data_IF_620536269513
#
_entry.id   IF_620536269513
#
_cell.length_a   1.000
_cell.length_b   1.000
_cell.length_c   1.000
_cell.angle_alpha   90.00
_cell.angle_beta   90.00
_cell.angle_gamma   90.00
#
_symmetry.space_group_name_H-M   'P 1'
#
loop_
_entity.id
_entity.type
_entity.pdbx_description
1 polymer ?
#
# COMPACT_ATOMS: atom_id res chain seq x y z
N UNK A 1 -13.96 -20.96 20.52
CA UNK A 1 -12.58 -21.08 19.76
C UNK A 1 -11.21 -21.43 20.34
N UNK A 2 -10.61 -22.01 20.43
CA UNK A 2 -9.25 -22.35 20.46
C UNK A 2 -8.49 -21.04 20.20
N UNK A 3 -7.84 -20.60 21.00
CA UNK A 3 -6.98 -19.59 20.26
C UNK A 3 -5.81 -19.89 19.77
N UNK A 4 -5.26 -19.51 18.21
CA UNK A 4 -4.68 -19.94 17.45
C UNK A 4 -3.34 -19.20 17.31
N UNK A 5 -2.13 -19.54 18.17
CA UNK A 5 -1.07 -19.30 18.24
C UNK A 5 -0.50 -19.24 16.67
N UNK A 6 -0.22 -17.77 16.59
CA UNK A 6 0.32 -17.70 15.46
C UNK A 6 2.07 -17.45 15.09
N UNK A 7 3.29 -18.21 14.67
CA UNK A 7 4.23 -18.07 14.36
C UNK A 7 5.21 -17.47 13.40
N UNK A 8 5.70 -16.17 12.85
CA UNK A 8 5.59 -15.38 12.15
C UNK A 8 6.94 -15.37 11.06
N UNK A 9 7.71 -16.10 10.45
CA UNK A 9 9.10 -15.87 9.68
C UNK A 9 9.14 -14.45 8.95
N UNK A 10 10.30 -13.63 9.39
CA UNK A 10 10.06 -12.38 8.47
C UNK A 10 10.69 -12.32 7.29
N UNK A 11 10.08 -12.12 6.43
CA UNK A 11 10.57 -11.93 4.67
C UNK A 11 11.83 -11.17 4.42
N UNK A 12 12.09 -10.83 5.70
CA UNK A 12 13.65 -9.92 5.21
C UNK A 12 14.97 -11.43 5.77
N UNK A 13 14.29 -12.34 6.02
CA UNK A 13 14.95 -13.88 6.28
C UNK A 13 14.72 -14.47 4.96
N UNK A 14 13.61 -14.46 4.09
CA UNK A 14 13.43 -14.77 3.33
C UNK A 14 14.18 -14.36 1.55
N UNK A 15 14.03 -13.05 1.96
CA UNK A 15 14.55 -12.62 0.61
C UNK A 15 15.75 -12.36 0.22
N UNK A 16 16.78 -12.68 1.15
CA UNK A 16 18.15 -13.04 1.26
C UNK A 16 18.46 -14.02 0.56
N UNK A 17 17.37 -15.08 0.56
CA UNK A 17 17.99 -16.85 0.29
C UNK A 17 17.81 -16.38 -1.64
N UNK A 18 18.86 -16.91 -2.48
CA UNK A 18 19.45 -16.49 -4.07
C UNK A 18 18.14 -17.84 -4.18
N UNK A 19 18.67 -18.51 -5.44
CA UNK A 19 17.57 -19.46 -5.86
C UNK A 19 17.71 -20.67 -5.71
N UNK A 20 19.26 -21.34 -5.05
CA UNK A 20 19.65 -22.23 -5.31
C UNK A 20 20.31 -22.70 -3.46
N UNK A 21 19.83 -21.38 -2.64
CA UNK A 21 20.23 -21.60 -1.59
C UNK A 21 19.24 -21.91 -0.41
N UNK A 22 19.97 -22.68 0.65
CA UNK A 22 18.64 -23.32 1.92
C UNK A 22 18.65 -22.60 2.81
N UNK A 23 17.39 -22.61 3.59
CA UNK A 23 17.76 -22.23 5.07
C UNK A 23 16.75 -22.98 6.04
N UNK A 24 17.55 -23.26 7.06
CA UNK A 24 17.45 -23.94 8.27
C UNK A 24 16.47 -23.31 9.49
N UNK A 25 15.49 -23.38 9.44
CA UNK A 25 14.74 -22.08 10.59
C UNK A 25 14.05 -23.38 11.54
N UNK A 26 14.56 -22.56 13.05
CA UNK A 26 14.41 -23.52 13.90
C UNK A 26 13.74 -22.46 15.04
N UNK A 27 13.13 -23.12 15.89
CA UNK A 27 11.97 -22.52 17.19
C UNK A 27 12.20 -23.58 18.23
N UNK A 28 12.67 -23.14 19.16
CA UNK A 28 12.49 -23.71 20.39
C UNK A 28 10.62 -24.37 20.46
N UNK A 29 10.07 -23.25 20.18
CA UNK A 29 8.20 -23.46 20.22
C UNK A 29 7.74 -24.20 19.58
N UNK A 30 8.52 -24.83 18.19
CA UNK A 30 7.80 -25.61 17.46
C UNK A 30 8.50 -26.83 17.60
N UNK A 31 7.45 -28.50 17.46
CA UNK A 31 8.33 -29.98 17.52
C UNK A 31 8.67 -30.37 16.38
N UNK A 32 8.98 -29.46 15.48
CA UNK A 32 9.19 -29.78 14.12
C UNK A 32 10.33 -28.34 13.34
N UNK A 33 11.59 -29.02 12.63
CA UNK A 33 12.02 -27.61 12.12
C UNK A 33 12.02 -27.49 10.58
N UNK A 34 11.92 -26.25 9.83
CA UNK A 34 11.40 -25.87 8.47
C UNK A 34 13.03 -25.84 8.09
N UNK A 35 12.96 -26.29 6.65
CA UNK A 35 13.89 -25.98 6.04
C UNK A 35 13.33 -25.41 4.58
N UNK A 36 13.91 -24.17 4.31
CA UNK A 36 13.13 -23.76 3.07
C UNK A 36 14.20 -23.10 1.84
N UNK A 37 13.90 -24.40 0.98
CA UNK A 37 14.79 -24.72 -0.22
C UNK A 37 14.22 -24.17 -1.18
N UNK A 38 15.46 -22.64 -1.82
CA UNK A 38 14.79 -22.37 -3.32
C UNK A 38 13.26 -21.04 -2.91
N UNK A 39 14.07 -20.00 -2.53
CA UNK A 39 13.07 -19.02 -2.74
C UNK A 39 12.56 -18.10 -4.18
N UNK A 40 11.06 -17.64 -4.51
CA UNK A 40 11.14 -17.41 -5.43
C UNK A 40 9.97 -16.19 -4.87
N UNK A 41 10.67 -15.26 -6.04
CA UNK A 41 10.18 -13.52 -5.57
C UNK A 41 8.97 -13.24 -6.11
N UNK A 42 8.79 -14.34 -7.72
CA UNK A 42 7.07 -14.62 -8.10
C UNK A 42 7.42 -15.54 -9.09
N UNK A 43 6.34 -15.89 -8.30
CA UNK A 43 6.05 -17.90 -9.32
C UNK A 43 4.91 -17.77 -9.45
N UNK A 44 4.78 -18.96 -10.32
CA UNK A 44 3.48 -19.68 -10.44
C UNK A 44 3.56 -21.53 -10.26
N UNK A 45 2.55 -21.62 -9.79
CA UNK A 45 3.01 -23.68 -9.16
C UNK A 45 1.32 -23.51 -10.38
N UNK A 46 2.05 -25.08 -11.39
CA UNK A 46 1.49 -25.55 -12.14
C UNK A 46 1.45 -26.89 -11.81
N UNK A 47 0.22 -27.77 -11.76
CA UNK A 47 -0.09 -29.01 -12.05
C UNK A 47 0.95 -29.76 -13.24
N UNK A 48 1.50 -31.08 -12.86
CA UNK A 48 2.34 -31.44 -14.06
C UNK A 48 1.60 -31.76 -15.04
N UNK A 49 0.23 -31.52 -15.08
CA UNK A 49 -0.40 -32.72 -16.38
C UNK A 49 -0.61 -31.16 -17.35
N UNK A 50 -0.32 -29.56 -16.91
CA UNK A 50 -0.29 -28.96 -18.05
C UNK A 50 1.10 -28.50 -18.85
N UNK A 51 0.76 -28.13 -20.13
CA UNK A 51 1.91 -28.53 -21.60
C UNK A 51 3.22 -27.50 -20.77
N UNK A 52 2.93 -25.95 -20.03
CA UNK A 52 3.87 -25.36 -19.64
C UNK A 52 4.44 -25.94 -18.63
N UNK A 53 4.22 -27.07 -17.94
CA UNK A 53 5.09 -28.10 -16.99
C UNK A 53 5.94 -29.18 -17.48
N UNK A 54 5.65 -29.35 -18.26
CA UNK A 54 6.40 -30.45 -19.20
C UNK A 54 8.04 -30.14 -18.83
N UNK A 55 8.58 -29.42 -19.38
CA UNK A 55 9.85 -28.94 -19.84
C UNK A 55 10.34 -27.75 -18.27
N UNK A 56 9.81 -27.68 -17.46
CA UNK A 56 10.01 -27.10 -16.15
C UNK A 56 10.81 -27.62 -15.69
N UNK A 57 12.36 -27.34 -15.40
CA UNK A 57 13.08 -27.70 -14.20
C UNK A 57 12.96 -27.90 -12.74
N UNK A 58 13.03 -28.88 -11.78
CA UNK A 58 12.76 -28.47 -10.29
C UNK A 58 12.12 -29.83 -10.32
N UNK A 59 11.78 -30.19 -8.63
CA UNK A 59 11.15 -30.93 -8.03
C UNK A 59 9.82 -30.89 -8.55
N UNK A 60 9.23 -31.56 -8.39
CA UNK A 60 7.84 -32.24 -8.67
C UNK A 60 7.62 -32.78 -7.29
N UNK A 61 6.65 -31.84 -6.40
CA UNK A 61 5.79 -32.31 -4.79
C UNK A 61 4.29 -32.02 -5.19
N UNK A 62 3.94 -33.11 -4.78
CA UNK A 62 1.95 -33.10 -5.01
C UNK A 62 1.25 -33.31 -6.33
N UNK A 63 2.25 -33.72 -7.93
CA UNK A 63 2.05 -33.56 -8.95
C UNK A 63 1.99 -31.93 -9.25
N UNK A 64 2.64 -30.62 -8.65
CA UNK A 64 3.04 -29.70 -9.07
C UNK A 64 4.50 -29.25 -9.25
N UNK A 65 4.58 -28.69 -9.81
CA UNK A 65 5.65 -27.51 -10.35
C UNK A 65 5.69 -26.32 -9.99
N UNK A 66 7.11 -25.96 -9.47
CA UNK A 66 7.09 -23.79 -9.77
C UNK A 66 7.87 -23.71 -10.85
N UNK A 67 6.75 -22.96 -11.54
CA UNK A 67 7.82 -21.88 -12.38
C UNK A 67 8.15 -20.63 -12.04
N UNK A 68 9.44 -20.37 -12.24
CA UNK A 68 9.66 -18.80 -11.78
C UNK A 68 9.27 -17.47 -12.54
N UNK A 69 8.30 -16.73 -12.34
CA UNK A 69 8.31 -15.58 -12.95
C UNK A 69 9.35 -14.38 -13.05
N UNK A 70 9.20 -13.35 -14.46
CA UNK A 70 9.77 -12.03 -13.82
C UNK A 70 8.86 -11.25 -13.01
N UNK A 71 9.62 -10.69 -12.00
CA UNK A 71 9.03 -9.66 -10.59
C UNK A 71 8.32 -8.86 -11.94
N UNK A 72 7.13 -8.44 -10.99
CA UNK A 72 6.54 -7.30 -11.69
C UNK A 72 7.12 -5.92 -10.93
N UNK A 73 6.86 -4.53 -11.66
CA UNK A 73 7.27 -3.62 -10.90
C UNK A 73 6.97 -3.21 -9.87
N UNK A 74 5.62 -3.40 -9.53
CA UNK A 74 5.18 -3.37 -7.92
C UNK A 74 5.00 -4.44 -6.91
N UNK A 75 5.67 -4.60 -6.00
CA UNK A 75 6.46 -6.01 -5.42
C UNK A 75 4.86 -6.98 -4.77
N UNK A 76 3.75 -5.67 -4.74
CA UNK A 76 2.66 -6.14 -4.45
C UNK A 76 1.64 -7.30 -4.91
N UNK A 77 2.59 -7.36 -6.33
CA UNK A 77 1.53 -8.10 -7.30
C UNK A 77 2.47 -9.33 -7.57
N UNK A 78 3.66 -9.63 -6.88
CA UNK A 78 3.94 -10.61 -6.95
C UNK A 78 3.67 -11.72 -5.81
N UNK A 79 3.56 -13.05 -6.48
CA UNK A 79 3.03 -14.53 -5.81
C UNK A 79 4.46 -15.09 -5.56
N UNK A 80 4.73 -15.02 -4.39
CA UNK A 80 6.15 -15.62 -4.08
C UNK A 80 5.83 -17.42 -3.72
N UNK A 81 7.08 -17.99 -4.23
CA UNK A 81 6.56 -19.28 -4.02
C UNK A 81 7.97 -19.66 -3.20
N UNK A 82 7.87 -20.95 -2.19
CA UNK A 82 9.07 -22.00 -2.38
C UNK A 82 8.97 -23.22 -1.56
N UNK A 83 9.82 -23.91 -2.27
CA UNK A 83 9.64 -25.00 -1.22
C UNK A 83 9.87 -25.00 -0.01
N UNK A 84 9.45 -26.18 0.88
CA UNK A 84 9.71 -26.25 2.07
C UNK A 84 9.74 -27.71 2.33
N UNK A 85 10.81 -28.09 3.06
CA UNK A 85 10.92 -29.26 4.29
C UNK A 85 10.57 -29.36 5.26
N UNK A 86 9.66 -29.93 5.82
CA UNK A 86 9.06 -30.25 7.14
C UNK A 86 9.42 -31.22 7.85
N UNK A 87 10.21 -31.17 8.84
CA UNK A 87 11.12 -32.20 9.72
C UNK A 87 10.54 -32.34 11.51
N UNK A 88 9.57 -33.54 11.22
CA UNK A 88 9.17 -33.26 12.64
C UNK A 88 10.71 -34.01 13.77
N UNK A 89 10.50 -33.92 15.31
CA UNK A 89 11.43 -34.45 15.74
C UNK A 89 11.35 -35.64 15.52
N UNK A 90 10.27 -36.43 15.57
CA UNK A 90 10.01 -37.64 15.51
C UNK A 90 9.37 -38.38 13.86
N UNK A 91 9.80 -38.88 13.00
CA UNK A 91 9.06 -39.49 11.91
C UNK A 91 9.79 -39.09 10.79
N UNK A 92 9.28 -38.88 9.30
CA UNK A 92 9.66 -38.56 8.04
C UNK A 92 9.35 -37.47 7.63
N UNK A 93 10.31 -36.52 6.81
CA UNK A 93 10.68 -35.27 6.27
C UNK A 93 9.41 -35.15 5.65
N UNK A 94 8.89 -33.74 5.35
CA UNK A 94 7.71 -33.89 4.20
C UNK A 94 7.77 -32.56 3.45
N UNK A 95 8.15 -33.07 2.34
CA UNK A 95 7.85 -31.64 1.56
C UNK A 95 7.01 -31.09 1.07
N UNK A 96 7.06 -30.17 0.60
CA UNK A 96 5.89 -29.02 0.39
C UNK A 96 5.92 -27.66 -0.16
N UNK A 97 5.01 -27.64 -1.32
CA UNK A 97 5.09 -25.89 -1.80
C UNK A 97 4.35 -25.15 -1.13
N UNK A 98 4.93 -24.21 -0.92
CA UNK A 98 3.98 -23.02 -0.08
C UNK A 98 3.98 -21.57 -1.08
N UNK A 99 2.87 -21.23 -1.25
CA UNK A 99 2.60 -20.24 -2.60
C UNK A 99 1.85 -19.42 -2.40
N UNK A 100 2.24 -17.52 -2.15
CA UNK A 100 1.12 -17.21 -1.88
C UNK A 100 0.45 -16.23 -2.68
N UNK A 101 -0.54 -16.85 -3.44
CA UNK A 101 -1.60 -16.55 -3.86
C UNK A 101 -2.41 -16.19 -2.93
N UNK A 102 -2.80 -14.90 -3.45
CA UNK A 102 -3.46 -14.38 -2.37
C UNK A 102 -5.44 -14.35 -2.82
N UNK A 103 -5.88 -14.77 -2.08
CA UNK A 103 -7.28 -15.18 -2.07
C UNK A 103 -7.87 -14.29 -2.77
N UNK A 104 -7.84 -12.71 -2.76
CA UNK A 104 -8.11 -11.70 -3.53
C UNK A 104 -8.19 -12.34 -5.06
N UNK A 105 -7.27 -13.28 -5.48
CA UNK A 105 -7.43 -13.15 -6.89
C UNK A 105 -8.01 -14.51 -7.31
N UNK A 106 -8.43 -15.45 -6.32
CA UNK A 106 -8.70 -16.95 -6.26
C UNK A 106 -9.77 -17.16 -5.12
N UNK A 107 -11.25 -16.64 -5.10
CA UNK A 107 -12.18 -16.70 -4.38
C UNK A 107 -12.15 -18.28 -3.69
N UNK A 108 -11.52 -19.38 -4.75
CA UNK A 108 -11.56 -20.53 -4.22
C UNK A 108 -10.31 -21.02 -3.18
N UNK A 109 -9.09 -20.48 -3.14
CA UNK A 109 -7.96 -19.95 -2.80
C UNK A 109 -8.17 -19.58 -1.21
N UNK A 110 -8.89 -19.65 -0.58
CA UNK A 110 -9.41 -19.17 0.99
C UNK A 110 -8.57 -19.58 2.20
N UNK A 111 -7.77 -20.90 1.24
CA UNK A 111 -7.18 -21.77 2.50
C UNK A 111 -5.68 -22.22 1.80
N UNK A 112 -5.44 -22.00 0.87
CA UNK A 112 -3.39 -21.88 0.85
C UNK A 112 -2.64 -23.12 1.77
N UNK A 113 -3.10 -22.82 3.22
CA UNK A 113 -2.61 -22.66 3.68
C UNK A 113 -2.57 -24.38 3.66
N UNK A 114 -0.75 -24.79 4.21
CA UNK A 114 -1.19 -27.05 4.71
C UNK A 114 -0.95 -27.09 5.30
N UNK A 115 -1.93 -27.56 6.13
CA UNK A 115 -2.17 -28.59 7.25
C UNK A 115 -1.52 -29.58 7.22
N UNK A 116 -0.90 -29.82 8.31
CA UNK A 116 -0.10 -31.13 8.90
C UNK A 116 -0.45 -31.34 10.73
N UNK A 117 -0.36 -33.08 10.97
CA UNK A 117 0.00 -33.08 12.15
C UNK A 117 1.06 -33.46 12.73
N UNK A 118 1.48 -32.69 13.86
CA UNK A 118 2.93 -33.34 14.65
C UNK A 118 2.64 -33.05 16.18
N UNK A 119 3.11 -34.29 16.71
CA UNK A 119 2.88 -34.41 18.20
C UNK A 119 1.40 -34.29 18.84
N UNK A 120 0.39 -34.90 17.89
CA UNK A 120 -0.77 -34.88 18.31
C UNK A 120 -1.65 -33.34 18.14
N UNK A 121 -0.86 -32.20 17.75
CA UNK A 121 -1.67 -30.98 16.94
C UNK A 121 -1.53 -30.91 15.83
N UNK A 122 -2.47 -29.84 15.14
CA UNK A 122 -2.55 -29.61 13.79
C UNK A 122 -1.94 -28.40 13.95
N UNK A 123 -1.09 -28.16 12.63
CA UNK A 123 -0.34 -27.23 12.49
C UNK A 123 -0.88 -26.53 10.84
N UNK A 124 -0.65 -25.26 10.44
CA UNK A 124 -1.00 -24.57 9.54
C UNK A 124 0.55 -24.04 8.88
N UNK A 125 0.37 -24.25 7.69
CA UNK A 125 1.77 -23.28 7.21
C UNK A 125 1.54 -22.28 5.97
N UNK A 126 1.70 -21.58 5.99
CA UNK A 126 0.80 -20.26 5.00
C UNK A 126 1.96 -19.75 4.80
N UNK A 127 1.91 -19.21 3.02
CA UNK A 127 2.94 -18.13 2.58
C UNK A 127 1.52 -16.34 2.42
N UNK A 128 1.93 -15.49 3.89
CA UNK A 128 1.09 -14.70 3.42
C UNK A 128 1.65 -13.60 3.14
N UNK A 129 0.93 -12.32 2.68
CA UNK A 129 1.65 -11.19 2.59
C UNK A 129 1.58 -10.08 3.55
N UNK A 130 2.74 -9.82 3.73
CA UNK A 130 2.94 -8.60 5.15
C UNK A 130 1.96 -7.85 4.77
N UNK A 131 0.81 -7.85 6.17
CA UNK A 131 -0.04 -6.68 6.61
C UNK A 131 0.30 -5.52 7.56
N UNK A 132 -0.34 -4.28 7.86
CA UNK A 132 0.02 -3.31 8.86
C UNK A 132 -0.88 -2.93 9.32
N UNK A 133 -1.65 -3.26 10.25
CA UNK A 133 -2.87 -2.99 11.61
C UNK A 133 -2.99 -1.36 10.70
N UNK A 134 -4.30 -0.86 10.55
CA UNK A 134 -4.53 0.29 10.90
C UNK A 134 -5.55 0.08 12.09
N UNK A 135 -5.70 1.27 12.62
CA UNK A 135 -6.17 1.50 13.73
C UNK A 135 -8.12 1.32 13.70
N UNK A 136 -8.52 1.85 12.12
CA UNK A 136 -9.65 2.00 11.89
C UNK A 136 -10.51 1.03 10.79
N UNK A 137 -11.67 0.49 10.60
CA UNK A 137 -11.98 -0.05 9.70
C UNK A 137 -13.24 0.70 8.56
N UNK A 138 -13.09 0.17 7.27
CA UNK A 138 -13.69 0.74 6.21
C UNK A 138 -14.97 -0.42 5.85
N UNK A 139 -16.51 0.23 5.91
CA UNK A 139 -17.30 -1.10 5.31
C UNK A 139 -17.49 0.36 4.18
N UNK A 140 -17.73 -0.65 2.60
CA UNK A 140 -18.54 0.06 1.80
C UNK A 140 -19.80 0.19 1.75
N UNK A 141 -20.51 1.41 1.46
CA UNK A 141 -22.01 1.52 1.81
C UNK A 141 -22.85 1.11 0.05
N UNK A 142 -21.62 2.07 -0.52
CA UNK A 142 -22.32 1.93 -2.07
C UNK A 142 -20.99 2.25 -2.99
N UNK A 143 -21.19 1.86 -4.19
CA UNK A 143 -20.21 2.30 -5.34
C UNK A 143 -21.20 2.77 -6.17
N UNK A 144 -20.58 3.87 -6.92
CA UNK A 144 -21.31 4.32 -7.50
C UNK A 144 -20.21 4.77 -9.30
N UNK A 145 -20.71 4.36 -10.44
CA UNK A 145 -19.80 4.22 -11.43
C UNK A 145 -20.74 4.99 -12.31
N UNK A 146 -20.27 6.26 -13.32
CA UNK A 146 -20.45 6.89 -14.44
C UNK A 146 -19.87 6.65 -15.25
N UNK A 147 -20.21 7.09 -16.58
CA UNK A 147 -19.16 6.80 -17.97
C UNK A 147 -19.59 8.30 -18.75
N UNK A 148 -18.78 8.74 -19.33
CA UNK A 148 -19.03 9.55 -19.96
C UNK A 148 -20.33 9.13 -21.05
N UNK A 149 -20.65 10.02 -21.65
CA UNK A 149 -22.23 9.81 -22.54
C UNK A 149 -21.83 9.31 -24.04
N UNK A 150 -21.86 8.28 -24.52
CA UNK A 150 -21.66 7.32 -25.75
C UNK A 150 -20.19 6.80 -25.79
N UNK A 151 -19.35 6.47 -24.71
CA UNK A 151 -18.18 5.95 -24.25
C UNK A 151 -18.31 4.93 -23.38
N UNK A 152 -16.86 4.29 -23.49
CA UNK A 152 -17.10 3.01 -22.20
C UNK A 152 -15.79 3.98 -21.20
N UNK A 153 -15.79 4.80 -21.26
CA UNK A 153 -14.19 5.77 -20.55
C UNK A 153 -15.20 6.03 -19.40
N UNK A 154 -14.70 5.60 -18.10
CA UNK A 154 -15.41 6.60 -16.57
C UNK A 154 -15.26 7.99 -16.36
N UNK A 155 -16.28 8.37 -16.47
CA UNK A 155 -16.41 9.93 -16.06
C UNK A 155 -15.70 10.23 -14.44
N UNK A 156 -16.96 9.16 -13.67
CA UNK A 156 -16.45 9.58 -12.41
C UNK A 156 -16.69 7.82 -11.70
N UNK A 157 -15.84 7.85 -10.69
CA UNK A 157 -16.12 6.56 -9.96
C UNK A 157 -16.23 7.09 -8.65
N UNK A 158 -16.80 6.58 -7.43
CA UNK A 158 -17.26 6.83 -6.14
C UNK A 158 -17.60 6.06 -5.37
N UNK A 159 -16.92 5.70 -4.07
CA UNK A 159 -16.70 4.76 -2.70
C UNK A 159 -17.65 5.50 -1.77
N UNK A 160 -19.08 5.35 -2.03
CA UNK A 160 -19.40 5.93 -0.52
C UNK A 160 -19.12 4.97 0.97
N UNK A 161 -18.72 4.87 2.11
CA UNK A 161 -18.14 4.48 2.87
C UNK A 161 -18.88 4.63 4.07
N UNK A 162 -18.37 4.02 5.42
CA UNK A 162 -18.70 4.39 6.44
C UNK A 162 -17.55 3.86 6.96
N UNK A 163 -16.61 5.07 7.50
CA UNK A 163 -15.65 4.70 8.47
C UNK A 163 -15.95 4.03 10.09
N UNK A 164 -15.08 3.17 10.49
CA UNK A 164 -15.54 2.79 11.77
C UNK A 164 -14.47 3.13 12.28
N UNK A 165 -14.65 3.11 13.74
CA UNK A 165 -13.25 3.17 14.56
C UNK A 165 -13.09 1.66 15.45
N UNK A 166 -13.82 0.75 15.44
CA UNK A 166 -13.61 -0.54 15.64
C UNK A 166 -14.36 -1.73 14.57
N UNK A 167 -13.82 -2.60 14.72
CA UNK A 167 -14.86 -3.59 13.46
C UNK A 167 -15.87 -3.86 14.08
N UNK A 168 -16.36 -3.83 15.51
CA UNK A 168 -17.73 -3.91 16.15
C UNK A 168 -18.49 -2.72 16.16
N UNK A 169 -17.87 -1.61 15.97
CA UNK A 169 -18.68 -0.31 15.78
C UNK A 169 -20.02 -0.58 14.46
N UNK A 170 -21.18 -0.12 15.76
CA UNK A 170 -22.27 -0.48 14.87
C UNK A 170 -22.35 0.72 13.78
N UNK A 171 -22.30 2.14 13.89
CA UNK A 171 -22.07 3.35 13.71
C UNK A 171 -20.75 3.99 13.28
N UNK A 172 -20.88 4.78 12.10
CA UNK A 172 -19.41 5.36 11.69
C UNK A 172 -19.62 6.59 10.92
N UNK A 173 -18.20 7.72 10.67
CA UNK A 173 -18.66 8.42 9.91
C UNK A 173 -18.85 8.23 8.57
N UNK A 174 -19.79 8.56 7.41
CA UNK A 174 -19.95 8.47 6.39
C UNK A 174 -18.58 9.55 5.37
N UNK A 175 -17.90 8.60 4.54
CA UNK A 175 -16.97 9.46 3.68
C UNK A 175 -17.37 8.90 2.15
N UNK A 176 -17.25 10.40 1.19
CA UNK A 176 -17.11 9.88 -0.13
C UNK A 176 -15.46 9.83 -0.56
N UNK A 177 -14.96 8.73 -1.14
CA UNK A 177 -13.66 8.94 -2.05
C UNK A 177 -13.68 8.51 -3.10
N UNK A 178 -13.12 9.52 -4.04
CA UNK A 178 -13.16 9.80 -4.89
C UNK A 178 -11.53 9.73 -5.80
N UNK A 179 -11.99 9.82 -7.07
CA UNK A 179 -9.85 9.50 -7.99
C UNK A 179 -9.10 10.67 -7.11
N UNK A 180 -9.83 12.05 -6.96
CA UNK A 180 -8.83 12.55 -6.58
C UNK A 180 -9.26 13.78 -4.84
N UNK A 181 -10.27 12.67 -4.51
CA UNK A 181 -10.31 13.16 -3.17
C UNK A 181 -10.45 12.19 -1.97
N UNK A 182 -9.21 11.66 -1.77
CA UNK A 182 -8.83 10.70 -0.98
C UNK A 182 -9.42 11.10 0.12
N UNK A 183 -9.91 9.76 1.37
CA UNK A 183 -9.98 10.15 2.91
C UNK A 183 -8.73 10.11 3.73
N UNK A 184 -8.49 11.17 4.44
CA UNK A 184 -7.69 11.30 5.16
C UNK A 184 -8.59 10.96 6.84
N UNK A 185 -7.73 10.30 7.53
CA UNK A 185 -7.43 9.79 9.01
C UNK A 185 -6.40 9.35 9.90
N UNK A 186 -6.19 9.60 10.76
CA UNK A 186 -5.46 9.06 11.68
C UNK A 186 -3.57 9.00 11.24
N UNK A 187 -3.35 9.82 10.39
CA UNK A 187 -2.43 9.95 9.90
C UNK A 187 -1.87 9.33 8.08
N UNK A 188 -3.16 7.98 8.37
CA UNK A 188 -3.55 7.52 6.72
C UNK A 188 -4.39 8.14 5.84
N UNK A 189 -4.00 8.28 4.39
CA UNK A 189 -4.48 8.48 3.41
C UNK A 189 -5.12 7.43 2.50
N UNK A 190 -6.46 7.29 2.41
CA UNK A 190 -7.09 6.41 1.47
C UNK A 190 -7.85 6.82 0.23
N UNK A 191 -6.73 6.64 -0.91
CA UNK A 191 -6.87 6.88 -2.02
C UNK A 191 -7.90 5.37 -2.67
N UNK A 192 -8.73 5.81 -3.59
CA UNK A 192 -9.75 5.34 -4.70
C UNK A 192 -8.23 4.66 -5.65
N UNK A 193 -8.37 3.26 -5.82
CA UNK A 193 -7.38 2.43 -6.34
C UNK A 193 -7.88 2.56 -7.63
N UNK A 194 -9.00 0.92 -7.52
CA UNK A 194 -9.77 0.30 -8.63
C UNK A 194 -11.02 -0.38 -7.93
N UNK A 195 -11.85 -0.89 -8.89
CA UNK A 195 -13.17 -1.48 -8.52
C UNK A 195 -13.24 -2.50 -9.29
N UNK A 196 -14.48 -3.26 -9.11
CA UNK A 196 -14.54 -5.12 -9.78
C UNK A 196 -15.75 -5.21 -9.26
N UNK A 197 -16.34 -6.59 -10.12
CA UNK A 197 -17.45 -7.09 -9.17
C UNK A 197 -17.33 -8.28 -9.09
N UNK A 198 -18.12 -9.02 -8.11
CA UNK A 198 -17.66 -10.11 -7.24
C UNK A 198 -18.53 -11.36 -8.10
N UNK A 199 -19.59 -10.92 -8.96
CA UNK A 199 -20.49 -11.59 -10.33
C UNK A 199 -20.73 -10.96 -11.55
N UNK A 200 -21.13 -11.44 -12.12
CA UNK A 200 -21.31 -10.97 -13.69
C UNK A 200 -22.99 -10.98 -13.68
N UNK A 201 -23.80 -10.99 -12.95
CA UNK A 201 -25.46 -10.61 -13.00
C UNK A 201 -25.75 -9.27 -13.54
N UNK A 202 -26.90 -9.55 -14.19
CA UNK A 202 -27.73 -7.84 -14.19
C UNK A 202 -27.35 -7.15 -13.28
N UNK A 203 -27.13 -7.07 -11.80
CA UNK A 203 -27.44 -6.32 -10.68
C UNK A 203 -25.91 -6.77 -9.70
N UNK A 204 -24.49 -6.78 -10.47
CA UNK A 204 -23.41 -6.77 -9.74
C UNK A 204 -23.03 -6.48 -8.40
N UNK A 205 -22.75 -7.14 -7.62
CA UNK A 205 -22.29 -6.60 -6.75
C UNK A 205 -20.52 -6.34 -6.65
N UNK A 206 -20.78 -4.85 -6.40
CA UNK A 206 -18.97 -4.06 -6.86
C UNK A 206 -18.49 -4.22 -5.43
N UNK A 207 -17.02 -4.48 -5.72
CA UNK A 207 -16.27 -4.42 -4.45
C UNK A 207 -15.42 -2.82 -4.78
N UNK A 208 -14.08 -2.47 -3.62
CA UNK A 208 -13.57 -0.99 -4.01
C UNK A 208 -12.62 -1.68 -3.68
N UNK A 209 -11.63 -1.15 -4.07
CA UNK A 209 -10.14 -1.43 -4.17
C UNK A 209 -9.40 -0.30 -3.21
N UNK A 210 -8.94 0.26 -2.08
CA UNK A 210 -8.20 0.78 -2.11
C UNK A 210 -6.83 1.04 -1.85
N UNK A 211 -5.90 2.05 -2.35
CA UNK A 211 -4.60 1.84 -2.07
C UNK A 211 -4.54 2.95 -0.51
N UNK A 212 -3.65 2.84 0.30
CA UNK A 212 -3.58 3.01 1.89
C UNK A 212 -2.02 3.33 1.97
N UNK A 213 -1.99 5.05 2.21
CA UNK A 213 -0.54 5.19 2.30
C UNK A 213 -0.46 6.05 3.91
N UNK A 214 0.82 5.55 4.54
CA UNK A 214 1.04 6.19 5.82
C UNK A 214 2.21 7.62 5.41
N UNK A 215 1.89 8.27 4.98
CA UNK A 215 2.84 9.71 4.72
C UNK A 215 3.18 10.69 5.67
N UNK A 216 3.88 10.59 6.90
CA UNK A 216 4.16 11.66 7.86
C UNK A 216 4.79 13.07 7.01
N UNK A 217 5.15 12.84 5.99
CA UNK A 217 5.15 13.96 5.29
C UNK A 217 3.37 14.79 4.32
N UNK A 218 2.46 13.96 4.57
CA UNK A 218 1.48 14.46 3.80
C UNK A 218 1.29 15.92 4.10
N UNK A 219 2.00 16.69 4.82
CA UNK A 219 1.21 18.10 5.41
C UNK A 219 2.73 19.26 5.03
N UNK A 220 3.28 18.88 4.72
CA UNK A 220 4.41 19.59 4.50
C UNK A 220 4.74 20.44 3.12
N UNK A 221 3.83 20.58 2.65
CA UNK A 221 3.90 21.62 0.89
C UNK A 221 2.86 22.13 1.98
N UNK A 222 1.75 22.21 2.35
CA UNK A 222 0.66 22.99 3.00
C UNK A 222 1.47 23.90 4.28
N UNK A 223 3.07 23.60 4.79
CA UNK A 223 3.67 24.05 5.61
C UNK A 223 4.48 25.00 5.06
N UNK A 224 5.19 24.44 4.02
CA UNK A 224 6.03 25.61 3.03
C UNK A 224 5.14 26.43 2.29
N UNK A 225 3.75 26.03 1.96
CA UNK A 225 3.15 27.26 1.34
C UNK A 225 2.82 28.44 2.19
N UNK A 226 2.57 28.15 3.37
CA UNK A 226 2.59 28.98 4.67
C UNK A 226 3.50 29.90 4.82
N UNK A 227 4.92 29.90 4.78
CA UNK A 227 5.97 30.00 5.39
C UNK A 227 6.33 30.95 4.46
N UNK A 228 5.96 30.70 3.17
CA UNK A 228 6.45 31.15 1.14
C UNK A 228 5.61 32.70 1.69
N UNK A 229 3.98 32.28 1.92
CA UNK A 229 3.20 33.21 1.77
C UNK A 229 3.58 34.14 2.67
N UNK A 230 3.88 33.62 4.17
CA UNK A 230 4.45 35.21 4.90
C UNK A 230 5.36 35.79 4.74
N UNK A 231 6.47 34.94 4.28
CA UNK A 231 7.40 36.25 3.46
C UNK A 231 7.58 36.65 2.70
N UNK A 232 6.43 36.02 1.56
CA UNK A 232 6.37 37.09 0.51
C UNK A 232 5.87 38.39 1.33
N UNK A 233 4.55 37.93 1.90
CA UNK A 233 3.74 39.09 2.19
C UNK A 233 4.74 40.38 3.11
N UNK A 234 5.73 39.90 3.77
CA UNK A 234 6.51 40.62 4.35
C UNK A 234 7.75 41.45 3.85
N UNK A 235 8.16 40.61 2.48
CA UNK A 235 8.62 41.38 1.67
C UNK A 235 7.98 42.47 0.99
N UNK A 236 6.68 42.60 0.63
CA UNK A 236 5.84 43.38 -0.03
C UNK A 236 5.61 44.43 0.78
N UNK A 237 5.27 44.43 2.24
CA UNK A 237 5.39 45.20 3.20
C UNK A 237 6.49 46.02 3.16
N UNK A 238 8.29 45.46 3.76
CA UNK A 238 8.82 46.17 3.61
C UNK A 238 9.24 47.35 2.39
N UNK A 239 9.09 46.89 1.42
CA UNK A 239 9.11 47.20 -0.05
C UNK A 239 8.52 48.56 -0.05
N UNK A 240 7.15 47.93 0.37
CA UNK A 240 6.39 49.40 0.60
C UNK A 240 6.38 50.62 1.41
N UNK A 241 6.94 50.18 1.83
CA UNK A 241 6.82 51.19 3.24
C UNK A 241 8.58 52.15 2.80
N UNK A 242 9.62 51.58 2.19
CA UNK A 242 10.73 51.67 1.87
C UNK A 242 10.32 52.34 0.81
N UNK A 243 9.46 52.32 0.06
CA UNK A 243 8.90 53.16 -1.41
C UNK A 243 8.09 54.34 -0.95
N UNK A 244 7.67 54.77 0.12
CA UNK A 244 6.86 55.75 1.09
C UNK A 244 7.78 56.20 1.14
N UNK A 245 8.60 56.48 1.87
CA UNK A 245 9.89 56.83 2.59
C UNK A 245 11.11 57.32 1.62
N UNK A 246 11.24 56.78 0.24
CA UNK A 246 12.07 56.93 -0.34
C UNK A 246 11.11 58.22 -1.64
N UNK A 247 9.69 58.23 -1.55
CA UNK A 247 9.53 59.33 -2.02
C UNK A 247 8.72 60.56 -1.21
N UNK A 248 8.80 60.78 0.00
CA UNK A 248 8.71 62.02 1.13
C UNK A 248 10.21 62.59 0.78
N UNK A 249 11.10 61.57 0.61
CA UNK A 249 12.80 62.37 0.61
C UNK A 249 13.40 62.94 -0.38
N UNK A 250 12.31 62.73 -1.35
CA UNK A 250 12.32 63.29 -2.92
C UNK A 250 11.77 64.25 -2.52
N UNK A 251 10.30 63.91 -2.36
CA UNK A 251 9.65 65.12 -2.13
C UNK A 251 9.92 66.73 -1.60
N UNK A 252 10.59 65.97 -0.13
CA UNK A 252 11.39 67.29 0.59
C UNK A 252 12.26 67.91 -0.08
N UNK A 253 13.09 67.13 -0.78
CA UNK A 253 14.85 67.47 -1.58
C UNK A 253 13.87 68.58 -2.41
N UNK A 254 12.90 68.74 -3.55
CA UNK A 254 12.68 69.07 -4.15
C UNK A 254 11.66 70.53 -3.69
N UNK A 255 11.26 70.76 -2.56
CA UNK A 255 11.04 71.80 -1.59
C UNK A 255 11.92 72.87 -1.50
N UNK A 256 12.57 71.83 -0.67
CA UNK A 256 13.90 72.63 -0.64
C UNK A 256 15.03 73.61 -1.77
N UNK A 257 14.89 72.78 -2.75
CA UNK A 257 15.52 73.19 -4.06
C UNK A 257 14.39 74.02 -4.53
N UNK A 258 13.10 74.27 -4.72
CA UNK A 258 12.45 75.07 -5.16
C UNK A 258 12.42 76.55 -4.16
N UNK A 259 12.70 76.63 -2.92
CA UNK A 259 12.69 77.74 -2.17
C UNK A 259 13.56 78.00 -2.15
N UNK A 260 15.07 77.26 -2.58
CA UNK A 260 16.40 77.86 -2.53
C UNK A 260 16.66 78.75 -3.86
N UNK A 261 15.98 78.54 -4.75
CA UNK A 261 15.76 79.36 -6.19
C UNK A 261 14.98 80.27 -5.91
N UNK A 262 13.68 80.56 -5.51
CA UNK A 262 13.03 81.52 -5.14
C UNK A 262 13.88 82.73 -4.19
N UNK A 263 14.79 82.04 -3.46
CA UNK A 263 15.46 83.06 -2.23
C UNK A 263 16.61 83.62 -3.74
N UNK A 264 17.36 82.86 -4.31
CA UNK A 264 18.23 83.53 -5.17
C UNK A 264 17.40 84.75 -6.28
N UNK A 265 16.24 84.80 -6.88
CA UNK A 265 15.33 85.26 -7.80
C UNK A 265 15.51 86.98 -6.98
N UNK A 266 15.27 86.63 -5.30
CA UNK A 266 14.68 88.35 -5.24
C UNK A 266 15.86 89.01 -4.70
N UNK A 267 17.48 88.21 -4.41
CA UNK A 267 18.57 89.35 -4.15
C UNK A 267 18.97 90.06 -5.85
#
# INVERSE_FOLDING_TARGET
GQATKAHTIPTEVLAKLGPTDSRKCMSDALPFSLTIDRWFENAAVLPTSAPLAADLPGKVIDGFKVKAEKGAKERSRNFPACYLTIRPESGEASEVILWGLSAKYDPRSSTSAYTFEVAGRQWALQLVKKSWPIAFAIRLDRFLYEKHPGTMTPKNFESRITRLDSLDAAEGKRVAIQMNKPMRHDGFVVFQESYGTRDKGPDPEYYSQFAVSDNPADQWPLYALIVTGVGLTLHFIMKLVGFKGAAERNRRQRREASANLDSASTS
#
